data_IF_412082688271
#
_entry.id   IF_412082688271
#
_cell.length_a   1.000
_cell.length_b   1.000
_cell.length_c   1.000
_cell.angle_alpha   90.00
_cell.angle_beta   90.00
_cell.angle_gamma   90.00
#
_symmetry.space_group_name_H-M   'P 1'
#
loop_
_entity.id
_entity.type
_entity.pdbx_description
1 polymer ?
#
# COMPACT_ATOMS: atom_id res chain seq x y z
N UNK A 1 56.65 -12.18 35.31
CA UNK A 1 56.25 -11.69 33.59
C UNK A 1 55.10 -12.34 33.50
N UNK A 2 54.00 -12.29 34.14
CA UNK A 2 52.29 -12.60 33.97
C UNK A 2 51.97 -10.99 33.82
N UNK A 3 51.30 -11.56 32.58
CA UNK A 3 49.26 -10.49 32.83
C UNK A 3 49.38 -9.37 32.14
N UNK A 4 50.23 -8.69 31.59
CA UNK A 4 49.96 -7.21 30.79
C UNK A 4 48.87 -7.14 29.85
N UNK A 5 49.24 -8.64 28.72
CA UNK A 5 48.54 -8.57 27.43
C UNK A 5 47.19 -8.85 27.84
N UNK A 6 47.02 -9.81 28.77
CA UNK A 6 45.17 -10.33 29.11
C UNK A 6 45.00 -8.89 30.13
N UNK A 7 45.03 -8.03 30.78
CA UNK A 7 44.39 -7.45 31.12
C UNK A 7 44.32 -5.98 30.06
N UNK A 8 45.28 -6.17 29.11
CA UNK A 8 44.97 -5.03 28.26
C UNK A 8 43.88 -5.41 27.14
N UNK A 9 43.63 -6.70 26.92
CA UNK A 9 42.82 -7.33 26.05
C UNK A 9 41.42 -7.22 26.40
N UNK A 10 41.21 -7.29 28.06
CA UNK A 10 39.94 -7.26 28.73
C UNK A 10 39.37 -6.19 28.88
N UNK A 11 40.07 -5.45 29.26
CA UNK A 11 40.08 -3.41 28.88
C UNK A 11 39.42 -3.61 27.59
N UNK A 12 40.06 -3.43 26.49
CA UNK A 12 39.45 -3.26 24.94
C UNK A 12 38.41 -4.20 24.86
N UNK A 13 37.77 -5.06 25.34
CA UNK A 13 36.93 -5.77 25.01
C UNK A 13 35.59 -5.30 25.48
N UNK A 14 35.96 -5.01 27.10
CA UNK A 14 34.96 -4.47 28.07
C UNK A 14 34.42 -2.75 27.50
N UNK A 15 35.43 -1.90 26.82
CA UNK A 15 35.08 -0.75 26.20
C UNK A 15 34.57 -1.08 25.10
N UNK A 16 34.57 -2.06 24.43
CA UNK A 16 33.83 -2.03 23.09
C UNK A 16 32.43 -2.25 22.97
N UNK A 17 32.49 -3.27 24.21
CA UNK A 17 30.54 -3.81 25.06
C UNK A 17 30.13 -2.13 25.35
N UNK A 18 30.85 -1.31 26.37
CA UNK A 18 30.39 -0.27 26.49
C UNK A 18 29.63 0.83 25.45
N UNK A 19 30.84 1.01 24.18
CA UNK A 19 30.50 1.80 23.19
C UNK A 19 29.14 1.11 22.60
N UNK A 20 29.33 -0.23 22.72
CA UNK A 20 27.86 -1.18 21.56
C UNK A 20 26.59 -1.26 22.54
N UNK A 21 26.69 -0.96 23.91
CA UNK A 21 25.16 -0.89 24.76
C UNK A 21 24.70 0.27 24.05
N UNK A 22 25.71 1.79 24.53
CA UNK A 22 25.70 3.06 24.18
C UNK A 22 25.30 3.60 22.85
N UNK A 23 25.60 3.15 21.65
CA UNK A 23 25.07 2.85 20.51
C UNK A 23 23.95 2.30 20.31
N UNK A 24 23.39 1.16 20.88
CA UNK A 24 22.03 0.79 20.62
C UNK A 24 21.08 1.28 21.61
N UNK A 25 21.11 1.92 22.83
CA UNK A 25 20.59 3.12 23.57
C UNK A 25 20.23 4.09 22.74
N UNK A 26 21.38 4.89 22.13
CA UNK A 26 21.05 6.14 21.60
C UNK A 26 20.31 5.79 20.32
N UNK A 27 20.66 4.82 19.52
CA UNK A 27 19.16 4.51 18.27
C UNK A 27 18.02 3.96 18.87
N UNK A 28 18.05 4.23 20.20
CA UNK A 28 16.56 3.59 20.11
C UNK A 28 15.66 4.88 21.04
N UNK A 29 16.27 5.85 21.01
CA UNK A 29 15.69 7.14 21.75
C UNK A 29 14.71 8.20 20.29
N UNK A 30 15.73 7.68 19.05
CA UNK A 30 15.34 8.29 18.14
C UNK A 30 13.94 7.98 17.47
N UNK A 31 13.50 6.64 17.77
CA UNK A 31 11.88 6.40 17.15
C UNK A 31 11.33 6.73 18.09
N UNK A 32 10.54 7.15 17.96
CA UNK A 32 9.36 7.96 18.39
C UNK A 32 8.49 7.86 17.65
N UNK A 33 7.03 7.41 17.18
CA UNK A 33 5.98 7.37 16.39
C UNK A 33 5.89 9.06 16.04
N UNK A 34 5.72 9.62 15.39
CA UNK A 34 5.63 11.14 15.64
C UNK A 34 3.84 10.55 15.52
N UNK A 35 2.97 10.85 16.57
CA UNK A 35 1.85 10.84 16.52
C UNK A 35 1.43 12.16 16.84
N UNK A 36 -0.07 12.37 15.99
CA UNK A 36 -0.10 13.95 15.50
C UNK A 36 -1.52 13.58 15.93
N UNK A 37 -2.37 14.68 17.66
CA UNK A 37 -3.02 14.27 17.79
C UNK A 37 -4.27 15.40 16.75
N UNK A 38 -5.51 14.47 16.28
CA UNK A 38 -6.53 15.00 15.36
C UNK A 38 -7.52 14.86 16.32
N UNK A 39 -8.08 16.86 15.87
CA UNK A 39 -9.78 16.84 16.83
C UNK A 39 -9.15 17.31 18.38
N UNK A 40 -7.99 17.85 18.51
CA UNK A 40 -7.83 17.92 20.42
C UNK A 40 -8.91 18.48 21.07
N UNK A 41 -9.17 17.84 21.94
CA UNK A 41 -10.45 18.28 22.90
C UNK A 41 -12.04 17.65 23.14
N UNK A 42 -11.93 16.67 21.57
CA UNK A 42 -12.84 16.32 20.81
C UNK A 42 -13.00 14.74 21.36
N UNK A 43 -14.00 14.17 21.70
CA UNK A 43 -14.74 13.02 21.84
C UNK A 43 -15.90 12.33 22.38
N UNK A 44 -16.46 11.40 21.83
CA UNK A 44 -17.59 10.80 21.13
C UNK A 44 -17.84 11.31 19.86
N UNK A 45 -19.47 11.30 19.96
CA UNK A 45 -20.04 11.83 18.56
C UNK A 45 -19.75 12.94 17.91
N UNK A 46 -18.97 14.19 18.53
CA UNK A 46 -18.34 15.61 18.24
C UNK A 46 -16.72 15.04 17.59
N UNK A 47 -15.91 13.96 17.73
CA UNK A 47 -14.57 13.62 17.17
C UNK A 47 -15.36 13.28 15.75
N UNK A 48 -16.48 12.23 15.88
CA UNK A 48 -16.55 11.52 14.63
C UNK A 48 -17.40 12.25 13.87
N UNK A 49 -18.59 13.18 13.88
CA UNK A 49 -18.81 14.27 13.03
C UNK A 49 -17.99 14.99 12.88
N UNK A 50 -16.56 15.53 13.30
CA UNK A 50 -15.31 16.25 13.01
C UNK A 50 -14.56 15.42 11.60
N UNK A 51 -14.20 13.98 12.35
CA UNK A 51 -13.79 13.19 11.25
C UNK A 51 -14.55 13.14 10.12
N UNK A 52 -16.06 13.23 10.04
CA UNK A 52 -16.68 12.42 8.89
C UNK A 52 -16.77 14.07 7.89
N UNK A 53 -16.74 15.17 8.29
CA UNK A 53 -16.92 16.51 8.20
C UNK A 53 -15.23 16.78 7.44
N UNK A 54 -14.14 16.37 7.80
CA UNK A 54 -12.66 16.65 7.25
C UNK A 54 -12.57 15.95 6.20
N UNK A 55 -12.43 14.40 6.41
CA UNK A 55 -11.75 13.20 5.90
C UNK A 55 -12.97 12.56 5.08
N UNK A 56 -14.16 12.77 5.21
CA UNK A 56 -15.40 12.45 4.04
C UNK A 56 -14.96 13.11 2.68
N UNK A 57 -14.39 12.51 1.15
CA UNK A 57 -14.32 13.10 0.19
C UNK A 57 -15.64 13.35 -0.28
N UNK A 58 -15.63 14.50 -1.14
CA UNK A 58 -17.09 15.09 -1.57
C UNK A 58 -17.13 14.39 -2.57
N UNK A 59 -16.29 13.70 -3.57
CA UNK A 59 -17.22 12.76 -4.52
C UNK A 59 -15.99 11.63 -4.45
N UNK A 60 -17.39 10.37 -4.79
CA UNK A 60 -16.45 8.97 -4.58
C UNK A 60 -16.63 8.88 -6.23
N UNK A 61 -15.33 8.65 -6.78
CA UNK A 61 -15.02 7.67 -7.93
C UNK A 61 -16.73 6.75 -8.23
N UNK A 62 -16.85 6.83 -9.41
CA UNK A 62 -17.92 5.77 -9.88
C UNK A 62 -17.08 4.67 -10.04
N UNK A 63 -17.32 3.27 -9.97
CA UNK A 63 -17.27 1.73 -10.17
C UNK A 63 -16.27 1.95 -11.51
N UNK A 64 -16.93 2.02 -12.47
CA UNK A 64 -16.22 2.24 -13.57
C UNK A 64 -14.83 3.23 -13.81
N UNK A 65 -15.08 4.19 -12.99
CA UNK A 65 -13.71 5.36 -13.17
C UNK A 65 -12.41 4.80 -12.19
N UNK A 66 -12.96 4.18 -11.54
CA UNK A 66 -12.27 3.23 -10.62
C UNK A 66 -11.59 2.65 -10.82
N UNK A 67 -12.15 1.37 -11.86
CA UNK A 67 -11.69 0.01 -12.30
C UNK A 67 -10.65 0.94 -13.02
N UNK A 68 -11.15 1.85 -14.47
CA UNK A 68 -9.97 2.60 -15.38
C UNK A 68 -9.21 2.64 -14.60
N UNK A 69 -9.16 3.99 -13.51
CA UNK A 69 -7.62 4.55 -12.86
C UNK A 69 -6.55 2.96 -12.48
N UNK A 70 -7.03 2.13 -11.75
CA UNK A 70 -6.73 0.69 -11.27
C UNK A 70 -5.71 -0.17 -12.12
N UNK A 71 -6.13 -0.14 -13.55
CA UNK A 71 -5.42 -0.73 -14.51
C UNK A 71 -4.62 -0.05 -15.34
N UNK A 72 -5.06 1.58 -15.64
CA UNK A 72 -4.30 1.82 -16.46
C UNK A 72 -3.31 3.01 -15.54
N UNK A 73 -3.04 2.85 -14.47
CA UNK A 73 -2.84 3.75 -13.73
C UNK A 73 -2.01 3.35 -12.80
N UNK A 74 -2.42 2.50 -12.07
CA UNK A 74 -1.92 1.29 -10.76
C UNK A 74 -1.54 0.72 -11.21
N UNK A 75 -1.86 -0.71 -11.79
CA UNK A 75 -1.22 -1.65 -12.42
C UNK A 75 -0.79 -2.06 -13.51
N UNK A 76 -1.06 -1.14 -14.62
CA UNK A 76 -0.34 -0.74 -15.37
C UNK A 76 1.40 -1.51 -15.51
N UNK A 77 1.48 -2.54 -16.71
CA UNK A 77 2.56 -2.87 -16.75
C UNK A 77 2.77 -2.86 -18.20
N UNK A 78 4.35 -3.65 -18.29
CA UNK A 78 4.56 -3.65 -19.79
C UNK A 78 5.35 -4.90 -19.64
N UNK A 79 5.22 -6.22 -20.41
CA UNK A 79 5.16 -7.62 -21.00
C UNK A 79 6.27 -7.23 -22.23
N UNK A 80 6.88 -8.45 -22.52
CA UNK A 80 7.37 -8.00 -24.24
C UNK A 80 7.34 -7.05 -25.07
N UNK A 81 7.06 -5.92 -24.58
CA UNK A 81 7.05 -4.93 -25.55
C UNK A 81 5.66 -4.47 -25.51
N UNK A 82 4.37 -5.26 -24.67
CA UNK A 82 3.11 -5.24 -24.64
C UNK A 82 2.64 -4.29 -23.17
N UNK A 83 2.05 -3.59 -23.57
CA UNK A 83 1.31 -3.48 -22.30
C UNK A 83 -0.23 -3.66 -21.90
N UNK A 84 -0.08 -3.93 -20.19
CA UNK A 84 -0.93 -4.89 -20.08
C UNK A 84 -1.08 -4.84 -18.42
N UNK A 85 -2.03 -5.82 -17.41
CA UNK A 85 -1.69 -5.98 -16.07
C UNK A 85 -1.73 -7.63 -16.23
N UNK A 86 -1.30 -7.48 -14.42
CA UNK A 86 -1.07 -9.20 -14.09
C UNK A 86 -2.22 -9.66 -13.17
N UNK A 87 -2.56 -10.32 -12.91
CA UNK A 87 -3.66 -11.17 -12.13
C UNK A 87 -2.89 -11.38 -10.93
N UNK A 88 -3.70 -11.01 -9.94
CA UNK A 88 -2.30 -10.84 -8.79
C UNK A 88 -2.45 -12.01 -8.00
N UNK A 89 -3.37 -13.03 -7.88
CA UNK A 89 -3.24 -14.69 -7.90
C UNK A 89 -2.33 -15.53 -8.29
N UNK A 90 -2.50 -15.30 -9.76
CA UNK A 90 -1.85 -16.07 -10.43
C UNK A 90 -0.23 -15.49 -11.36
N UNK A 91 -0.65 -14.59 -11.14
CA UNK A 91 0.53 -13.97 -12.31
C UNK A 91 0.10 -13.56 -13.60
N UNK A 92 -0.65 -13.85 -13.89
CA UNK A 92 -0.95 -14.31 -15.54
C UNK A 92 -1.06 -12.93 -16.04
N UNK A 93 -0.29 -12.73 -17.11
CA UNK A 93 -0.47 -11.50 -18.22
C UNK A 93 -1.61 -11.34 -18.50
N UNK A 94 -2.24 -10.18 -18.59
CA UNK A 94 -3.41 -9.69 -19.65
C UNK A 94 -3.09 -8.69 -20.43
N UNK A 95 -2.22 -8.67 -21.43
CA UNK A 95 -2.29 -7.43 -22.87
C UNK A 95 -3.00 -6.37 -23.27
N UNK A 96 -3.01 -5.10 -22.78
CA UNK A 96 -4.03 -4.42 -23.30
C UNK A 96 -4.22 -4.68 -24.87
N UNK A 97 -5.09 -3.94 -25.59
CA UNK A 97 -5.55 -4.22 -26.98
C UNK A 97 -4.33 -3.52 -27.85
N UNK A 98 -4.30 -2.34 -27.18
CA UNK A 98 -3.62 -0.98 -27.65
C UNK A 98 -4.29 -0.25 -28.97
N UNK A 99 -5.63 -0.30 -28.35
CA UNK A 99 -6.39 0.48 -29.62
C UNK A 99 -6.66 1.88 -28.73
N UNK A 100 -6.57 2.86 -29.55
CA UNK A 100 -6.74 4.41 -28.65
C UNK A 100 -8.19 4.51 -28.50
N UNK A 101 -9.38 3.88 -28.51
CA UNK A 101 -10.57 3.58 -28.41
C UNK A 101 -10.84 3.19 -26.88
N UNK A 102 -10.11 1.99 -27.09
CA UNK A 102 -11.07 1.18 -25.94
C UNK A 102 -10.41 1.47 -24.65
N UNK A 103 -11.56 1.48 -23.29
CA UNK A 103 -11.48 1.90 -22.33
C UNK A 103 -10.28 0.54 -21.63
N UNK A 104 -9.38 0.70 -21.05
CA UNK A 104 -8.56 -0.34 -19.93
C UNK A 104 -9.55 -1.48 -19.19
N UNK A 105 -10.55 -0.65 -19.02
CA UNK A 105 -11.41 -1.70 -18.61
C UNK A 105 -12.58 -2.59 -19.24
N UNK A 106 -12.43 -2.23 -20.63
CA UNK A 106 -13.38 -3.02 -21.53
C UNK A 106 -12.00 -3.97 -22.23
N UNK A 107 -10.70 -3.65 -22.50
CA UNK A 107 -9.70 -4.40 -22.81
C UNK A 107 -9.10 -5.55 -22.41
N UNK A 108 -9.75 -6.06 -20.81
CA UNK A 108 -9.89 -7.33 -20.02
C UNK A 108 -10.80 -8.03 -20.62
N UNK A 109 -12.07 -7.38 -20.94
CA UNK A 109 -13.37 -8.26 -21.46
C UNK A 109 -12.76 -8.40 -22.84
N UNK A 110 -12.19 -7.61 -23.91
CA UNK A 110 -12.33 -8.36 -24.91
C UNK A 110 -11.12 -8.75 -25.81
N UNK A 111 -11.10 -9.45 -24.93
CA UNK A 111 -9.53 -10.60 -25.23
C UNK A 111 -10.32 -11.99 -26.29
N UNK A 112 -9.84 -11.86 -27.70
CA UNK A 112 -10.44 -12.95 -28.87
C UNK A 112 -10.85 -14.48 -28.04
N UNK A 113 -12.40 -14.31 -27.94
CA UNK A 113 -12.25 -15.79 -27.90
C UNK A 113 -12.77 -16.74 -26.37
N UNK A 114 -12.33 -15.30 -25.21
CA UNK A 114 -12.59 -15.99 -23.65
C UNK A 114 -13.34 -15.15 -23.06
N UNK A 115 -14.93 -15.09 -23.22
CA UNK A 115 -15.97 -14.93 -22.70
C UNK A 115 -16.09 -15.03 -21.10
N UNK A 116 -14.79 -15.60 -20.49
CA UNK A 116 -14.07 -16.27 -19.66
C UNK A 116 -13.28 -15.76 -18.08
N UNK A 117 -12.58 -15.12 -19.13
CA UNK A 117 -11.12 -14.65 -18.29
C UNK A 117 -11.23 -13.30 -17.96
N UNK A 118 -11.95 -12.68 -18.45
CA UNK A 118 -12.43 -10.88 -17.09
C UNK A 118 -11.74 -10.91 -16.42
N UNK A 119 -10.63 -10.19 -16.40
CA UNK A 119 -9.82 -9.86 -14.83
C UNK A 119 -11.09 -9.13 -13.78
N UNK A 120 -11.41 -9.92 -12.83
CA UNK A 120 -11.83 -9.41 -11.83
C UNK A 120 -11.39 -8.66 -11.05
N UNK A 121 -11.62 -7.49 -10.15
CA UNK A 121 -11.00 -6.76 -9.27
C UNK A 121 -10.82 -7.67 -7.82
N UNK A 122 -11.86 -8.77 -7.97
CA UNK A 122 -12.44 -9.40 -6.64
C UNK A 122 -11.00 -9.56 -5.61
N UNK A 123 -10.96 -9.07 -4.83
CA UNK A 123 -9.76 -8.95 -3.82
C UNK A 123 -8.11 -8.21 -3.04
N UNK A 124 -8.44 -7.44 -4.87
CA UNK A 124 -7.09 -6.04 -4.85
C UNK A 124 -7.14 -5.09 -4.10
N UNK A 125 -8.80 -4.82 -4.37
CA UNK A 125 -9.35 -3.61 -3.62
C UNK A 125 -10.36 -4.26 -3.10
N UNK A 126 -10.11 -4.51 -1.08
CA UNK A 126 -11.55 -5.09 -0.77
C UNK A 126 -12.58 -3.44 -0.89
N UNK A 127 -13.69 -3.76 -1.61
CA UNK A 127 -14.52 -2.55 -1.67
C UNK A 127 -14.82 -2.39 0.14
N UNK A 128 -14.44 -0.49 0.22
CA UNK A 128 -14.15 -0.39 1.57
C UNK A 128 -15.35 0.42 1.98
N UNK A 129 -15.63 -0.04 2.91
CA UNK A 129 -16.69 0.23 4.02
C UNK A 129 -17.05 2.19 3.83
N UNK A 130 -18.13 2.51 3.09
CA UNK A 130 -18.47 3.96 3.21
C UNK A 130 -19.28 4.67 2.38
N UNK A 131 -19.96 4.16 1.25
CA UNK A 131 -20.02 4.64 0.23
C UNK A 131 -21.41 5.42 0.47
N UNK A 132 -21.82 6.54 0.85
CA UNK A 132 -22.71 7.34 1.07
C UNK A 132 -23.34 7.99 0.15
N UNK A 133 -23.06 7.44 -1.34
CA UNK A 133 -24.09 7.03 -2.21
C UNK A 133 -23.76 6.74 -3.25
N UNK A 134 -24.50 5.67 -4.12
CA UNK A 134 -23.79 4.21 -5.27
C UNK A 134 -23.81 3.25 -4.27
N UNK A 135 -24.15 2.26 -5.23
CA UNK A 135 -24.23 0.84 -4.33
C UNK A 135 -22.92 0.48 -4.03
N UNK A 136 -22.93 -0.02 -3.12
CA UNK A 136 -21.71 -1.39 -2.95
C UNK A 136 -22.42 -2.68 -3.43
N UNK A 137 -21.32 -2.73 -3.99
CA UNK A 137 -21.48 -4.24 -5.35
C UNK A 137 -20.50 -5.22 -4.92
N UNK A 138 -21.39 -6.33 -5.04
CA UNK A 138 -20.65 -7.52 -5.02
C UNK A 138 -20.86 -8.24 -6.12
N UNK A 139 -19.76 -8.99 -6.49
CA UNK A 139 -20.17 -10.01 -7.73
C UNK A 139 -20.78 -11.43 -7.10
#
# INVERSE_FOLDING_TARGET
>A
MRDESLQHTGRVAMLSRIVAIASILFASASSQARSQTIFPGFSGDALQDSLRSNYTPSVVETFQNAEDILYDVIYRSNDGGSDGIYCVYTGFFVPFDGLPSTDPSEDQVNFPNQDSLGMSIEHTWPQSKGAGSGAAQSN
#
